data_IF_346399900854
#
_entry.id   IF_346399900854
#
_cell.length_a   1.000
_cell.length_b   1.000
_cell.length_c   1.000
_cell.angle_alpha   90.00
_cell.angle_beta   90.00
_cell.angle_gamma   90.00
#
_symmetry.space_group_name_H-M   'P 1'
#
loop_
_entity.id
_entity.type
_entity.pdbx_description
1 polymer ?
#
# COMPACT_ATOMS: atom_id res chain seq x y z
N UNK A 1 -1.16 -16.84 6.90
CA UNK A 1 -1.11 -16.74 5.29
C UNK A 1 -0.73 -15.59 5.27
N UNK A 2 0.88 -15.50 3.78
CA UNK A 2 0.93 -14.61 3.38
C UNK A 2 0.26 -13.82 2.70
N UNK A 3 -0.15 -12.98 1.71
CA UNK A 3 -0.88 -12.83 0.80
C UNK A 3 0.44 -11.81 -0.13
N UNK A 4 0.40 -11.82 -1.30
CA UNK A 4 1.84 -11.28 -2.09
C UNK A 4 1.36 -10.57 -3.44
N UNK A 5 1.41 -9.23 -3.48
CA UNK A 5 1.30 -8.86 -4.36
C UNK A 5 1.96 -8.34 -5.24
N UNK A 6 2.33 -8.44 -6.18
CA UNK A 6 3.80 -8.08 -7.05
C UNK A 6 3.64 -7.28 -7.87
N UNK A 7 4.93 -6.00 -7.82
CA UNK A 7 5.26 -5.54 -8.88
C UNK A 7 6.08 -5.67 -10.02
N UNK A 8 5.61 -5.95 -10.99
CA UNK A 8 7.04 -6.18 -12.43
C UNK A 8 7.11 -5.30 -13.26
N UNK A 9 7.72 -4.53 -13.15
CA UNK A 9 7.86 -3.47 -14.44
C UNK A 9 8.05 -4.01 -15.79
N UNK A 10 8.06 -5.25 -16.13
CA UNK A 10 8.03 -5.60 -17.35
C UNK A 10 6.20 -5.81 -17.69
N UNK A 11 5.49 -5.81 -16.91
CA UNK A 11 3.71 -6.02 -16.82
C UNK A 11 3.54 -4.14 -17.39
N UNK A 12 2.40 -4.07 -18.65
CA UNK A 12 1.66 -2.75 -18.59
C UNK A 12 0.88 -2.19 -17.71
N UNK A 13 0.58 -2.84 -16.84
CA UNK A 13 -0.05 -2.43 -15.40
C UNK A 13 0.84 -2.10 -14.18
N UNK A 14 0.34 -1.50 -13.29
CA UNK A 14 1.00 -1.49 -12.48
C UNK A 14 0.60 -2.58 -11.27
N UNK A 15 1.58 -3.19 -10.40
CA UNK A 15 1.11 -4.52 -9.92
C UNK A 15 2.29 -3.78 -8.52
N UNK A 16 1.31 -4.12 -7.42
CA UNK A 16 1.85 -3.35 -6.07
C UNK A 16 2.09 -4.67 -5.04
N UNK A 17 3.10 -4.76 -4.59
CA UNK A 17 3.61 -6.25 -3.71
C UNK A 17 2.83 -5.80 -2.23
N UNK A 18 2.22 -6.92 -2.16
CA UNK A 18 1.87 -6.41 -0.47
C UNK A 18 2.55 -7.62 0.47
N UNK A 19 2.90 -7.04 1.55
CA UNK A 19 3.48 -7.93 2.60
C UNK A 19 2.23 -8.04 3.62
N UNK A 20 1.55 -9.11 4.29
CA UNK A 20 1.24 -8.89 5.62
C UNK A 20 1.06 -11.09 5.34
N UNK A 21 0.78 -11.12 7.05
CA UNK A 21 0.38 -12.69 7.57
C UNK A 21 -1.02 -12.22 8.00
N UNK A 22 -2.11 -11.60 7.55
CA UNK A 22 -3.16 -11.37 7.97
C UNK A 22 -4.28 -11.85 6.91
N UNK A 23 -4.65 -12.52 6.34
CA UNK A 23 -5.95 -12.99 5.11
C UNK A 23 -7.05 -11.74 4.74
N UNK A 24 -7.08 -11.31 6.22
CA UNK A 24 -8.39 -10.58 6.05
C UNK A 24 -7.87 -8.97 5.58
N UNK A 25 -7.06 -8.80 6.58
CA UNK A 25 -6.49 -7.12 6.04
C UNK A 25 -6.09 -6.99 4.38
N UNK A 26 -5.32 -8.34 4.42
CA UNK A 26 -4.58 -8.39 2.84
C UNK A 26 -5.87 -8.39 1.62
N UNK A 27 -7.08 -8.51 2.15
CA UNK A 27 -8.56 -8.18 1.45
C UNK A 27 -9.28 -7.00 1.31
N UNK A 28 -8.97 -6.50 2.54
CA UNK A 28 -9.44 -4.98 3.09
C UNK A 28 -8.30 -4.47 2.03
N UNK A 29 -6.83 -4.20 1.90
CA UNK A 29 -6.26 -3.73 1.28
C UNK A 29 -6.51 -3.55 0.31
N UNK A 30 -6.66 -4.95 -1.05
CA UNK A 30 -7.14 -4.79 -2.19
C UNK A 30 -8.42 -4.17 -2.71
N UNK A 31 -9.32 -4.53 -1.96
CA UNK A 31 -10.48 -3.51 -1.68
C UNK A 31 -10.05 -2.52 -1.66
N UNK A 32 -9.67 -1.98 -0.77
CA UNK A 32 -9.66 -0.24 -0.48
C UNK A 32 -8.73 0.17 -2.11
N UNK A 33 -7.38 -0.36 -2.14
CA UNK A 33 -7.22 0.02 -3.24
C UNK A 33 -8.01 0.43 -4.60
N UNK A 34 -8.52 -0.42 -4.90
CA UNK A 34 -9.08 -0.70 -5.94
C UNK A 34 -10.35 0.43 -6.21
N UNK A 35 -10.92 0.85 -4.66
CA UNK A 35 -11.67 1.79 -4.64
C UNK A 35 -11.04 3.07 -5.18
N UNK A 36 -9.78 3.50 -4.86
CA UNK A 36 -9.02 4.25 -5.29
C UNK A 36 -8.26 4.39 -6.75
N UNK A 37 -8.39 5.90 -6.86
CA UNK A 37 -7.82 6.52 -8.02
C UNK A 37 -6.65 6.25 -8.24
N UNK A 38 -5.95 7.14 -8.65
CA UNK A 38 -4.35 6.92 -8.97
C UNK A 38 -3.57 7.62 -7.61
N UNK A 39 -4.27 7.65 -6.43
CA UNK A 39 -3.95 8.70 -5.08
C UNK A 39 -4.18 8.01 -4.28
N UNK A 40 -3.26 7.83 -3.64
CA UNK A 40 -3.34 6.97 -2.31
C UNK A 40 -2.76 7.86 -0.73
N UNK A 41 -3.90 7.69 0.24
CA UNK A 41 -3.41 8.98 1.28
C UNK A 41 -2.66 8.40 2.52
N UNK A 42 -1.55 9.08 2.28
CA UNK A 42 -0.33 8.64 3.32
C UNK A 42 -0.12 9.15 4.60
N UNK A 43 0.53 9.08 5.45
CA UNK A 43 0.87 10.01 6.40
C UNK A 43 2.56 9.91 6.96
N UNK A 44 3.23 11.39 6.92
CA UNK A 44 4.95 10.75 7.08
C UNK A 44 5.03 12.07 8.01
N UNK A 45 5.79 11.49 9.15
CA UNK A 45 5.69 13.04 10.13
C UNK A 45 4.26 13.90 10.64
N UNK A 46 3.22 13.05 11.12
CA UNK A 46 2.37 13.98 11.27
C UNK A 46 1.69 14.82 10.30
N UNK A 47 2.36 14.85 8.70
CA UNK A 47 2.08 15.29 7.56
C UNK A 47 1.44 14.53 6.61
N UNK A 48 0.05 14.85 5.89
CA UNK A 48 -0.43 13.79 5.17
C UNK A 48 0.03 14.34 3.79
N UNK A 49 0.11 12.91 3.09
CA UNK A 49 0.48 13.51 1.70
C UNK A 49 -0.24 12.72 1.05
N UNK A 50 0.10 12.46 -0.16
CA UNK A 50 -0.57 12.24 -1.59
C UNK A 50 -0.08 11.16 -2.26
N UNK A 51 -0.09 9.93 -1.93
CA UNK A 51 0.87 9.24 -2.98
C UNK A 51 0.42 8.53 -3.55
N UNK A 52 1.41 9.09 -4.99
CA UNK A 52 0.78 8.16 -6.76
C UNK A 52 1.25 6.42 -6.58
N UNK A 53 0.15 5.41 -6.74
CA UNK A 53 0.06 4.45 -6.61
C UNK A 53 1.29 4.02 -7.52
N UNK A 54 1.80 4.82 -8.60
CA UNK A 54 2.76 4.42 -9.64
C UNK A 54 4.49 4.48 -8.93
N UNK A 55 4.21 5.03 -8.10
CA UNK A 55 5.53 5.14 -6.69
C UNK A 55 5.64 4.59 -5.72
N UNK A 56 4.37 3.75 -5.54
CA UNK A 56 4.60 2.86 -4.43
C UNK A 56 5.49 1.40 -4.92
N UNK A 57 6.73 0.90 -4.14
CA UNK A 57 7.23 -0.33 -4.42
C UNK A 57 6.69 -1.16 -3.65
N UNK A 58 6.17 -1.43 -2.27
CA UNK A 58 5.42 -2.01 -2.11
C UNK A 58 4.70 -1.85 -0.50
N UNK A 59 3.53 -2.26 0.07
CA UNK A 59 2.83 -2.33 1.24
C UNK A 59 2.82 -3.12 2.29
N UNK A 60 3.00 -3.01 3.62
CA UNK A 60 3.57 -3.80 4.55
C UNK A 60 2.29 -3.83 5.46
N UNK A 61 2.28 -4.88 6.47
CA UNK A 61 1.50 -4.85 7.52
C UNK A 61 2.48 -4.59 8.65
N UNK A 62 2.43 -3.92 9.71
CA UNK A 62 3.37 -3.88 11.04
C UNK A 62 2.69 -3.48 12.29
N UNK A 63 2.51 -4.58 13.64
CA UNK A 63 1.80 -4.24 14.61
C UNK A 63 0.24 -3.45 14.47
N UNK A 64 -0.62 -4.23 13.49
CA UNK A 64 -1.71 -3.57 13.08
C UNK A 64 -1.87 -2.32 12.33
N UNK A 65 -0.90 -1.85 11.90
CA UNK A 65 -0.74 -0.69 11.15
C UNK A 65 -0.36 -1.35 9.44
N UNK A 66 -0.69 -0.31 8.63
CA UNK A 66 -0.36 -0.17 7.39
C UNK A 66 0.63 0.64 7.05
N UNK A 67 2.07 0.22 5.88
CA UNK A 67 2.85 0.70 5.43
C UNK A 67 2.93 0.87 3.94
N UNK A 68 3.36 1.90 3.31
CA UNK A 68 3.68 2.17 1.95
C UNK A 68 5.32 2.37 1.75
N UNK A 69 5.94 1.85 1.45
CA UNK A 69 7.32 2.34 0.70
C UNK A 69 7.60 2.66 -0.72
N UNK A 70 7.71 4.43 -0.55
CA UNK A 70 7.58 5.16 -1.47
C UNK A 70 8.42 6.34 -1.68
N UNK A 71 9.67 6.11 -2.57
CA UNK A 71 10.87 7.19 -2.69
C UNK A 71 11.64 7.08 -1.33
N UNK A 72 12.17 5.83 -1.05
CA UNK A 72 13.23 5.89 -0.10
C UNK A 72 12.23 6.36 1.27
N UNK A 73 11.00 6.41 1.54
CA UNK A 73 10.08 6.85 2.76
C UNK A 73 8.70 6.02 2.74
N UNK A 74 8.73 5.75 4.21
CA UNK A 74 7.81 4.81 4.78
C UNK A 74 6.48 5.92 4.86
N UNK A 75 5.87 5.44 4.60
CA UNK A 75 4.19 6.28 4.75
C UNK A 75 3.18 5.48 5.50
N UNK A 76 2.44 6.05 6.54
CA UNK A 76 1.68 5.26 6.98
C UNK A 76 0.26 5.16 6.42
N UNK A 77 -0.58 4.47 6.01
CA UNK A 77 -1.93 4.28 5.41
C UNK A 77 -2.72 4.05 5.94
N UNK A 78 -3.71 5.04 6.19
CA UNK A 78 -4.96 4.52 6.98
C UNK A 78 -5.77 4.62 6.38
N UNK A 79 -6.66 3.46 5.92
CA UNK A 79 -7.53 3.06 4.70
C UNK A 79 -8.59 3.16 5.64
N UNK A 80 -8.43 3.18 7.40
CA UNK A 80 -10.28 3.20 7.85
C UNK A 80 -9.92 3.93 8.91
N UNK A 81 -11.12 4.67 8.96
CA UNK A 81 -11.41 5.70 9.89
C UNK A 81 -12.21 4.75 11.80
#
# INVERSE_FOLDING_TARGET
>A
MKIKVIRDDSYHECTILIYTDDDIKGKELVEYLDMLNDQIKGYYRNETVFLNQKDILYIYTCENKVFASCNNKEYLLKYRN
#
